data_IF_453170799338
#
_entry.id   IF_453170799338
#
_cell.length_a   1.000
_cell.length_b   1.000
_cell.length_c   1.000
_cell.angle_alpha   90.00
_cell.angle_beta   90.00
_cell.angle_gamma   90.00
#
_symmetry.space_group_name_H-M   'P 1'
#
loop_
_entity.id
_entity.type
_entity.pdbx_description
1 polymer ?
#
# COMPACT_ATOMS: atom_id res chain seq x y z
N UNK A 1 -36.85 -32.03 13.77
CA UNK A 1 -36.00 -32.13 13.09
C UNK A 1 -35.49 -30.40 14.04
N UNK A 2 -33.95 -31.37 14.27
CA UNK A 2 -33.21 -30.03 15.22
C UNK A 2 -32.64 -28.89 14.74
N UNK A 3 -33.14 -27.26 14.62
CA UNK A 3 -32.73 -26.30 14.13
C UNK A 3 -31.65 -25.77 14.40
N UNK A 4 -31.38 -25.86 16.05
CA UNK A 4 -31.01 -25.25 16.91
C UNK A 4 -29.03 -24.56 16.24
N UNK A 5 -28.67 -25.00 15.28
CA UNK A 5 -27.45 -25.20 14.75
C UNK A 5 -27.18 -24.52 13.77
N UNK A 6 -28.72 -24.03 12.68
CA UNK A 6 -29.02 -23.41 12.07
C UNK A 6 -29.27 -21.86 12.63
N UNK A 7 -30.37 -21.60 13.84
CA UNK A 7 -30.36 -20.52 14.57
C UNK A 7 -29.66 -19.80 14.69
N UNK A 8 -28.14 -20.78 15.46
CA UNK A 8 -27.16 -20.05 16.12
C UNK A 8 -26.27 -19.45 14.47
N UNK A 9 -26.33 -20.03 13.64
CA UNK A 9 -25.31 -19.52 12.47
C UNK A 9 -26.10 -18.13 11.83
N UNK A 10 -27.64 -18.18 12.02
CA UNK A 10 -27.98 -16.73 11.78
C UNK A 10 -28.33 -15.65 12.75
N UNK A 11 -27.96 -15.72 13.90
CA UNK A 11 -28.14 -15.31 14.48
C UNK A 11 -26.52 -14.50 14.52
N UNK A 12 -25.30 -15.29 14.28
CA UNK A 12 -23.54 -14.99 13.90
C UNK A 12 -24.00 -14.10 12.94
N UNK A 13 -24.66 -14.67 11.76
CA UNK A 13 -24.76 -13.98 10.23
C UNK A 13 -25.63 -12.10 10.72
N UNK A 14 -26.24 -12.32 11.26
CA UNK A 14 -27.10 -10.75 11.10
C UNK A 14 -26.26 -9.90 12.12
N UNK A 15 -25.34 -10.54 13.15
CA UNK A 15 -24.35 -9.85 14.00
C UNK A 15 -23.32 -9.41 13.28
N UNK A 16 -22.61 -9.67 12.01
CA UNK A 16 -21.45 -9.69 11.29
C UNK A 16 -22.10 -8.16 10.49
N UNK A 17 -23.20 -8.70 10.04
CA UNK A 17 -24.25 -7.47 9.07
C UNK A 17 -24.22 -6.26 10.01
N UNK A 18 -24.61 -6.37 11.54
CA UNK A 18 -24.65 -4.97 12.39
C UNK A 18 -23.68 -4.36 12.39
N UNK A 19 -22.60 -5.31 12.63
CA UNK A 19 -21.13 -4.84 13.00
C UNK A 19 -20.51 -4.26 11.94
N UNK A 20 -20.82 -4.62 10.36
CA UNK A 20 -20.32 -4.32 9.18
C UNK A 20 -21.12 -2.59 8.67
N UNK A 21 -22.10 -2.70 9.26
CA UNK A 21 -22.59 -1.11 9.61
C UNK A 21 -21.91 -0.33 10.06
N UNK A 22 -21.82 -0.50 11.51
CA UNK A 22 -21.41 0.07 12.72
C UNK A 22 -19.80 0.37 12.10
N UNK A 23 -19.12 -0.35 11.89
CA UNK A 23 -18.00 -0.20 11.22
C UNK A 23 -17.20 1.29 9.89
N UNK A 24 -18.59 0.80 9.10
CA UNK A 24 -18.54 1.96 8.11
C UNK A 24 -18.83 3.18 8.63
N UNK A 25 -19.59 3.47 9.35
CA UNK A 25 -20.27 4.23 10.52
C UNK A 25 -18.55 5.07 10.81
N UNK A 26 -18.22 4.43 11.64
CA UNK A 26 -17.35 4.57 12.55
C UNK A 26 -16.04 5.24 11.38
N UNK A 27 -15.87 4.75 10.77
CA UNK A 27 -14.90 5.44 9.47
C UNK A 27 -15.01 6.37 8.98
N UNK A 28 -16.53 7.34 8.44
CA UNK A 28 -16.81 8.30 8.34
C UNK A 28 -17.30 9.21 9.52
N UNK A 29 -17.08 9.00 10.63
CA UNK A 29 -17.39 9.70 11.29
C UNK A 29 -16.21 10.03 12.01
N UNK A 30 -15.34 9.44 12.50
CA UNK A 30 -14.25 9.98 13.18
C UNK A 30 -13.04 9.27 12.69
N UNK A 31 -12.67 8.38 12.19
CA UNK A 31 -11.52 7.30 12.44
C UNK A 31 -10.69 7.95 10.99
N UNK A 32 -11.10 8.35 9.52
CA UNK A 32 -10.82 8.75 9.09
C UNK A 32 -9.97 10.57 9.34
N UNK A 33 -10.57 11.15 9.90
CA UNK A 33 -10.30 12.68 10.50
C UNK A 33 -9.11 11.66 11.29
N UNK A 34 -9.00 11.01 12.89
CA UNK A 34 -8.10 11.40 12.77
C UNK A 34 -6.99 10.17 12.52
N UNK A 35 -6.77 9.37 11.11
CA UNK A 35 -6.01 9.14 10.60
C UNK A 35 -5.14 10.19 9.84
N UNK A 36 -6.14 10.81 9.44
CA UNK A 36 -5.19 12.50 8.60
C UNK A 36 -4.41 13.31 9.58
N UNK A 37 -5.17 13.30 11.33
CA UNK A 37 -4.35 14.26 11.34
C UNK A 37 -3.28 13.76 12.24
N UNK A 38 -3.43 12.44 12.58
CA UNK A 38 -2.31 11.87 13.13
C UNK A 38 -0.61 11.50 12.25
N UNK A 39 -0.99 11.36 10.48
CA UNK A 39 -0.37 11.30 9.59
C UNK A 39 0.33 12.59 9.25
N UNK A 40 -0.76 13.88 9.41
CA UNK A 40 -0.29 15.30 9.02
C UNK A 40 0.99 15.52 10.38
N UNK A 41 0.61 15.46 11.57
CA UNK A 41 1.02 15.56 12.70
C UNK A 41 2.78 14.74 12.65
N UNK A 42 3.06 13.49 12.07
CA UNK A 42 3.98 13.24 12.30
C UNK A 42 4.60 13.63 10.76
N UNK A 43 4.10 14.22 9.72
CA UNK A 43 5.20 14.51 8.83
C UNK A 43 5.43 16.00 9.75
N UNK A 44 4.96 16.82 10.14
CA UNK A 44 5.04 17.95 10.08
C UNK A 44 6.28 18.35 11.26
N UNK A 45 6.00 17.23 12.07
CA UNK A 45 7.25 16.86 13.63
C UNK A 45 8.65 16.23 13.35
N UNK A 46 8.30 15.67 12.26
CA UNK A 46 9.87 14.75 11.50
C UNK A 46 10.49 15.80 10.56
N UNK A 47 9.66 16.62 9.87
CA UNK A 47 9.84 17.09 8.27
C UNK A 47 10.22 16.13 7.58
N UNK A 48 9.60 15.19 7.81
CA UNK A 48 9.23 13.94 6.57
C UNK A 48 8.60 14.19 5.34
N UNK A 49 9.62 14.60 3.62
CA UNK A 49 9.00 15.04 2.79
C UNK A 49 7.75 14.05 2.38
N UNK A 50 6.40 14.09 2.61
CA UNK A 50 5.75 12.90 2.55
C UNK A 50 4.07 14.29 2.43
N UNK A 51 3.08 13.41 1.89
CA UNK A 51 1.89 14.22 1.30
C UNK A 51 0.84 12.92 1.91
N UNK A 52 -0.26 13.56 2.26
CA UNK A 52 -1.71 12.63 2.59
C UNK A 52 -2.34 13.03 1.59
N UNK A 53 -2.49 11.89 1.08
CA UNK A 53 -3.56 11.73 -0.14
C UNK A 53 -4.96 10.66 0.20
N UNK A 54 -6.05 11.63 -0.41
CA UNK A 54 -6.98 10.89 -0.10
C UNK A 54 -8.18 10.03 -1.49
N UNK A 55 -8.19 9.00 -1.50
CA UNK A 55 -8.71 8.24 -2.54
C UNK A 55 -10.32 7.81 -2.14
N UNK A 56 -11.09 8.81 -2.61
CA UNK A 56 -12.86 8.61 -2.34
C UNK A 56 -13.56 8.57 -4.00
N UNK A 57 -12.82 8.18 -4.50
CA UNK A 57 -13.67 7.72 -6.23
C UNK A 57 -14.68 6.36 -6.06
N UNK A 58 -14.65 5.66 -4.65
CA UNK A 58 -15.71 4.41 -5.03
C UNK A 58 -16.18 4.41 -3.41
N UNK A 59 -17.26 4.76 -3.38
CA UNK A 59 -18.58 4.52 -2.21
C UNK A 59 -18.07 3.36 -1.09
N UNK A 60 -17.43 3.37 0.39
CA UNK A 60 -17.12 2.23 0.95
C UNK A 60 -15.80 1.34 0.27
N UNK A 61 -14.77 2.05 -0.51
CA UNK A 61 -13.61 1.58 -0.74
C UNK A 61 -12.77 2.71 -0.67
N UNK A 62 -12.78 3.75 0.21
CA UNK A 62 -12.10 4.98 0.64
C UNK A 62 -10.75 4.30 0.65
N UNK A 63 -9.73 5.64 0.75
CA UNK A 63 -8.22 5.19 1.67
C UNK A 63 -7.57 6.30 1.39
N UNK A 64 -7.03 6.42 2.38
CA UNK A 64 -5.99 7.40 3.03
C UNK A 64 -4.25 6.73 2.62
N UNK A 65 -3.34 7.64 2.29
CA UNK A 65 -2.40 7.31 1.76
C UNK A 65 -1.29 8.22 2.33
N UNK A 66 -0.41 8.03 3.06
CA UNK A 66 1.04 8.56 3.02
C UNK A 66 1.87 8.20 2.32
N UNK A 67 2.17 8.60 1.14
CA UNK A 67 2.87 9.17 0.06
C UNK A 67 4.42 9.80 -0.08
N UNK A 68 5.16 9.27 -0.44
CA UNK A 68 6.44 9.94 -0.39
C UNK A 68 6.81 10.17 -2.13
N UNK A 69 5.26 10.75 -2.83
CA UNK A 69 5.19 10.80 -4.32
C UNK A 69 6.11 10.07 -5.02
N UNK A 70 6.49 11.23 -6.74
CA UNK A 70 7.16 10.23 -7.43
C UNK A 70 8.54 11.38 -8.23
N UNK A 71 9.51 10.50 -8.41
CA UNK A 71 10.59 11.47 -8.60
C UNK A 71 11.16 11.11 -10.10
N UNK A 72 11.75 11.42 -10.80
CA UNK A 72 13.04 10.82 -12.29
C UNK A 72 13.93 10.20 -11.61
N UNK A 73 13.53 8.80 -11.73
CA UNK A 73 14.54 7.96 -11.48
C UNK A 73 16.20 8.15 -11.83
N UNK A 74 16.45 8.85 -12.51
CA UNK A 74 17.87 8.84 -13.12
C UNK A 74 18.52 8.07 -14.25
N UNK A 75 16.78 6.96 -14.23
CA UNK A 75 17.23 6.41 -15.88
C UNK A 75 16.08 6.50 -17.10
N UNK A 76 17.12 6.61 -18.18
CA UNK A 76 16.43 6.83 -19.48
C UNK A 76 16.72 5.83 -19.78
N UNK A 77 15.10 5.68 -21.07
CA UNK A 77 15.00 4.48 -21.95
C UNK A 77 15.13 5.43 -23.28
N UNK A 78 16.00 4.79 -24.09
CA UNK A 78 16.28 5.48 -25.45
C UNK A 78 15.45 4.84 -26.21
N UNK A 79 14.68 5.84 -26.93
CA UNK A 79 13.29 5.39 -27.90
C UNK A 79 13.75 5.95 -29.11
N UNK A 80 14.67 5.43 -30.46
CA UNK A 80 15.39 6.41 -31.07
C UNK A 80 16.19 6.92 -31.22
N UNK A 81 15.85 8.26 -31.42
CA UNK A 81 16.88 9.13 -31.08
C UNK A 81 16.49 10.37 -30.25
N UNK A 82 14.78 9.31 -29.88
CA UNK A 82 14.88 10.57 -28.53
C UNK A 82 14.81 9.39 -27.14
N UNK A 83 14.94 10.65 -26.15
CA UNK A 83 14.91 9.85 -24.22
C UNK A 83 14.00 9.74 -23.48
N UNK A 84 13.37 8.84 -22.64
CA UNK A 84 11.77 8.98 -22.18
C UNK A 84 12.52 8.32 -20.54
N UNK A 85 12.54 9.63 -19.83
CA UNK A 85 13.01 9.51 -18.43
C UNK A 85 11.58 8.52 -17.56
N UNK A 86 12.71 7.46 -16.89
CA UNK A 86 11.41 6.31 -16.08
C UNK A 86 11.32 7.41 -14.72
N UNK A 87 9.96 7.46 -13.92
CA UNK A 87 9.64 7.95 -12.77
C UNK A 87 9.56 6.85 -12.39
N UNK A 88 9.99 6.85 -10.46
CA UNK A 88 9.96 6.18 -9.53
C UNK A 88 9.39 6.93 -8.76
N UNK A 89 7.78 5.97 -8.11
CA UNK A 89 7.56 5.88 -7.30
C UNK A 89 7.65 5.53 -6.10
N UNK A 90 8.11 6.32 -4.80
CA UNK A 90 9.01 6.26 -3.22
C UNK A 90 8.08 5.64 -2.38
N UNK A 91 6.72 4.82 -2.72
CA UNK A 91 6.39 3.85 -1.79
C UNK A 91 5.48 4.98 -1.10
N UNK A 92 4.33 4.15 -0.36
CA UNK A 92 3.33 4.73 0.29
C UNK A 92 2.51 4.03 1.62
N UNK A 93 2.60 4.51 2.25
CA UNK A 93 1.45 3.37 3.51
C UNK A 93 0.31 3.76 3.48
N UNK A 94 -0.92 3.19 3.01
CA UNK A 94 -2.19 2.58 2.99
C UNK A 94 -3.00 2.61 3.66
N UNK A 95 -4.11 2.98 4.48
CA UNK A 95 -5.01 2.58 5.16
C UNK A 95 -6.57 2.58 4.12
N UNK A 96 -7.12 1.34 4.08
CA UNK A 96 -8.23 1.48 3.11
C UNK A 96 -9.41 0.68 3.72
N UNK A 97 -10.07 1.51 3.63
CA UNK A 97 -11.79 0.38 3.81
C UNK A 97 -12.06 -0.81 3.44
N UNK A 98 -12.26 -1.68 3.70
CA UNK A 98 -12.60 -2.99 3.16
C UNK A 98 -13.68 -2.96 3.13
N UNK A 99 -14.65 -4.11 1.87
CA UNK A 99 -16.05 -4.31 2.12
C UNK A 99 -16.85 -4.68 3.23
N UNK A 100 -16.12 -5.29 4.26
CA UNK A 100 -16.59 -5.51 5.37
C UNK A 100 -16.60 -4.27 6.59
N UNK A 101 -16.22 -3.33 6.64
CA UNK A 101 -15.75 -2.17 6.97
C UNK A 101 -15.00 -2.30 8.08
N UNK A 102 -14.10 -3.00 8.10
CA UNK A 102 -12.50 -3.28 8.00
C UNK A 102 -11.45 -2.57 7.87
N UNK A 103 -10.74 -2.00 8.42
CA UNK A 103 -9.25 -1.42 7.79
C UNK A 103 -8.12 -2.28 7.26
N UNK A 104 -7.52 -2.30 6.23
CA UNK A 104 -6.48 -2.78 6.22
C UNK A 104 -5.22 -1.74 5.45
N UNK A 105 -3.76 -1.99 6.55
CA UNK A 105 -2.95 -1.79 6.59
C UNK A 105 -2.03 -2.30 5.29
N UNK A 106 -1.68 -1.32 4.77
CA UNK A 106 -0.69 -1.95 3.57
C UNK A 106 0.75 -1.07 3.58
N UNK A 107 2.14 -1.71 2.87
CA UNK A 107 2.79 -0.81 2.44
C UNK A 107 3.08 -1.10 1.04
N UNK A 108 3.27 -0.30 -0.08
CA UNK A 108 3.14 -0.10 -0.92
C UNK A 108 4.86 0.54 -1.21
N UNK A 109 5.56 -0.40 -1.74
CA UNK A 109 6.78 -0.42 -2.13
C UNK A 109 7.10 0.53 -3.07
N UNK A 110 8.41 1.09 -2.75
CA UNK A 110 8.99 1.81 -4.06
C UNK A 110 9.34 1.22 -5.32
N UNK A 111 9.07 1.89 -6.41
CA UNK A 111 9.17 0.68 -7.77
C UNK A 111 9.39 1.51 -8.85
N UNK A 112 10.39 1.79 -9.81
CA UNK A 112 10.16 2.29 -11.26
C UNK A 112 9.43 2.16 -12.32
N UNK A 113 8.80 3.06 -12.82
CA UNK A 113 7.46 2.24 -14.06
C UNK A 113 8.22 2.07 -15.34
N UNK A 114 8.31 0.88 -15.62
CA UNK A 114 9.09 0.18 -16.93
C UNK A 114 10.07 -0.90 -16.69
N UNK A 115 10.11 -0.49 -15.37
CA UNK A 115 11.25 -1.39 -15.08
C UNK A 115 11.12 -2.66 -14.15
N UNK A 116 10.63 -3.42 -14.43
CA UNK A 116 10.12 -4.68 -13.50
C UNK A 116 8.98 -4.62 -13.07
N UNK A 117 8.38 -5.69 -12.24
CA UNK A 117 7.32 -5.86 -11.68
C UNK A 117 7.10 -5.13 -10.31
N UNK A 118 6.11 -4.33 -10.24
CA UNK A 118 5.89 -3.58 -8.81
C UNK A 118 6.08 -5.10 -7.82
N UNK A 119 6.72 -4.81 -6.55
CA UNK A 119 6.57 -5.86 -5.45
C UNK A 119 4.91 -5.92 -4.58
N UNK A 120 4.57 -7.24 -4.59
CA UNK A 120 3.17 -7.29 -4.09
C UNK A 120 3.55 -6.07 -2.99
N UNK A 121 2.03 -5.62 -2.14
CA UNK A 121 2.37 -4.87 -1.17
C UNK A 121 2.41 -5.51 0.36
N UNK A 122 2.61 -4.90 1.21
CA UNK A 122 3.34 -5.87 2.29
C UNK A 122 1.47 -5.44 2.87
N UNK A 123 0.84 -6.36 3.76
CA UNK A 123 0.15 -6.58 4.66
C UNK A 123 0.98 -6.46 5.47
N UNK A 124 0.50 -5.32 6.84
CA UNK A 124 1.03 -4.65 8.01
C UNK A 124 0.32 -5.18 8.76
N UNK A 125 -1.42 -5.03 8.53
CA UNK A 125 -2.51 -5.54 9.23
C UNK A 125 -4.33 -5.53 9.12
N UNK A 126 -4.79 -6.14 9.64
CA UNK A 126 -6.25 -5.75 9.39
C UNK A 126 -7.41 -5.70 10.45
N UNK A 127 -7.40 -4.45 10.77
CA UNK A 127 -8.23 -4.20 12.13
C UNK A 127 -9.00 -3.75 12.04
N UNK A 128 -10.08 -4.34 13.03
CA UNK A 128 -11.86 -3.21 13.32
C UNK A 128 -11.40 -1.99 13.45
N UNK A 129 -12.27 -0.65 13.18
CA UNK A 129 -11.71 0.49 13.58
C UNK A 129 -11.69 1.12 15.02
N UNK A 130 -12.16 0.64 15.92
CA UNK A 130 -12.10 0.86 17.49
C UNK A 130 -11.00 0.18 17.66
N UNK A 131 -10.40 -1.00 16.70
CA UNK A 131 -8.52 -1.19 17.39
C UNK A 131 -7.80 -0.13 16.81
N UNK A 132 -8.01 0.53 16.07
CA UNK A 132 -7.16 1.25 15.33
C UNK A 132 -7.06 2.59 16.50
N UNK A 133 -6.29 2.96 16.85
CA UNK A 133 -5.68 3.93 17.84
C UNK A 133 -4.60 5.03 17.33
N UNK A 134 -3.98 6.43 17.69
CA UNK A 134 -3.18 6.85 17.20
C UNK A 134 -1.71 6.08 17.54
N UNK A 135 -1.16 5.24 18.46
CA UNK A 135 0.22 4.61 18.92
C UNK A 135 0.74 3.84 18.01
N UNK A 136 -0.69 2.81 17.35
CA UNK A 136 -0.63 2.07 16.14
C UNK A 136 -0.31 2.89 14.96
N UNK A 137 -0.45 3.99 14.62
CA UNK A 137 -0.39 5.22 13.58
C UNK A 137 1.34 5.32 13.47
N UNK A 138 1.86 5.60 14.49
CA UNK A 138 3.44 5.89 14.47
C UNK A 138 4.26 4.54 14.32
N UNK A 139 3.38 3.60 15.37
CA UNK A 139 4.03 2.26 14.63
C UNK A 139 4.20 1.95 13.54
N UNK A 140 3.23 1.88 11.93
CA UNK A 140 3.01 1.62 11.32
C UNK A 140 3.85 2.57 10.05
N UNK A 141 3.86 4.25 10.58
CA UNK A 141 4.79 4.67 9.69
C UNK A 141 6.37 4.11 10.16
N UNK A 142 6.78 4.25 11.45
CA UNK A 142 7.98 2.96 11.38
C UNK A 142 8.27 2.14 10.78
N UNK A 143 7.75 1.27 10.53
CA UNK A 143 7.43 -0.14 9.41
C UNK A 143 7.85 0.52 8.35
N UNK A 144 6.92 1.44 7.67
CA UNK A 144 6.53 1.65 6.32
C UNK A 144 8.20 2.51 6.19
N UNK A 145 9.02 2.97 6.94
CA UNK A 145 10.00 4.26 7.00
C UNK A 145 11.24 2.79 6.75
N UNK A 146 11.22 1.86 7.40
CA UNK A 146 11.84 0.79 7.76
C UNK A 146 12.57 0.03 6.05
N UNK A 147 10.98 -0.43 5.52
CA UNK A 147 10.83 -1.17 4.04
C UNK A 147 11.13 0.07 3.62
N UNK A 148 11.00 1.60 3.58
CA UNK A 148 11.80 2.51 2.23
C UNK A 148 12.68 2.68 2.49
N UNK A 149 13.44 2.72 3.50
CA UNK A 149 14.89 2.51 3.86
C UNK A 149 15.84 1.55 3.40
N UNK A 150 15.24 0.08 3.50
CA UNK A 150 15.98 -1.00 3.51
C UNK A 150 16.03 -0.95 1.67
N UNK A 151 14.91 -0.76 0.48
CA UNK A 151 15.18 -0.42 -0.73
C UNK A 151 15.71 0.30 -1.24
N UNK A 152 15.87 1.72 -0.63
CA UNK A 152 17.30 2.64 -0.81
C UNK A 152 18.84 2.37 -0.54
N UNK A 153 18.49 1.74 0.69
CA UNK A 153 20.10 1.15 1.22
C UNK A 153 20.30 -0.21 0.66
N UNK A 154 19.19 -0.61 -0.55
CA UNK A 154 19.47 -1.57 -0.95
C UNK A 154 21.25 -2.23 -1.35
N UNK A 155 21.71 -2.59 -0.97
CA UNK A 155 23.25 -2.49 -1.16
C UNK A 155 23.40 -4.02 -1.99
N UNK A 156 23.95 -3.50 -3.30
CA UNK A 156 23.88 -5.21 -4.48
C UNK A 156 25.89 -5.53 -4.30
N UNK A 157 25.91 -5.13 -3.18
CA UNK A 157 27.44 -5.95 -3.11
C UNK A 157 27.94 -6.60 -2.42
N UNK A 158 26.79 -7.34 -1.96
CA UNK A 158 26.16 -8.85 -1.08
C UNK A 158 26.38 -9.49 -2.29
N UNK A 159 26.38 -10.74 -2.99
CA UNK A 159 26.28 -11.83 -3.69
C UNK A 159 25.21 -12.19 -2.85
N UNK A 160 23.50 -12.46 -3.31
CA UNK A 160 22.76 -13.10 -3.40
C UNK A 160 22.86 -14.30 -4.52
N UNK A 161 22.38 -15.48 -3.85
CA UNK A 161 22.00 -16.45 -4.79
C UNK A 161 20.52 -15.66 -5.99
N UNK A 162 21.55 -15.38 -7.14
CA UNK A 162 20.23 -14.69 -8.19
C UNK A 162 19.25 -15.32 -7.90
N UNK A 163 18.12 -14.16 -7.94
CA UNK A 163 17.00 -14.57 -7.43
C UNK A 163 16.26 -13.06 -7.24
N UNK A 164 16.75 -11.85 -8.39
CA UNK A 164 16.65 -11.17 -8.73
C UNK A 164 15.46 -11.33 -10.60
N UNK A 165 14.28 -11.71 -10.35
CA UNK A 165 13.60 -11.62 -11.50
C UNK A 165 13.78 -10.57 -12.08
N UNK A 166 14.77 -9.81 -12.08
CA UNK A 166 14.55 -8.21 -13.43
C UNK A 166 14.37 -8.98 -14.88
N UNK A 167 13.58 -9.02 -15.10
CA UNK A 167 12.91 -9.23 -16.15
C UNK A 167 13.61 -8.27 -17.53
N UNK A 168 14.94 -8.25 -17.05
CA UNK A 168 15.87 -7.52 -18.40
C UNK A 168 15.42 -8.58 -19.57
N UNK A 169 14.80 -7.82 -20.39
CA UNK A 169 14.91 -8.66 -21.64
C UNK A 169 16.39 -9.08 -22.33
N UNK A 170 16.93 -10.68 -21.98
CA UNK A 170 18.26 -10.51 -22.94
C UNK A 170 17.77 -10.92 -24.11
N UNK A 171 18.81 -10.17 -24.92
CA UNK A 171 19.28 -9.70 -26.41
C UNK A 171 18.90 -10.64 -27.51
N UNK A 172 19.00 -11.93 -26.74
CA UNK A 172 18.30 -13.23 -27.46
C UNK A 172 17.61 -13.21 -27.92
N UNK A 173 16.00 -12.00 -27.97
CA UNK A 173 14.68 -12.70 -28.19
C UNK A 173 14.70 -11.64 -29.57
N UNK A 174 15.60 -10.72 -29.82
CA UNK A 174 15.66 -10.05 -31.35
C UNK A 174 16.12 -10.78 -32.48
N UNK A 175 16.32 -11.96 -32.46
CA UNK A 175 16.79 -12.62 -33.78
C UNK A 175 16.48 -13.92 -33.99
N UNK A 176 14.93 -14.15 -34.05
CA UNK A 176 13.86 -14.99 -34.10
C UNK A 176 12.83 -14.80 -35.04
N UNK A 177 12.90 -13.31 -35.24
CA UNK A 177 11.28 -13.06 -36.62
C UNK A 177 12.23 -12.56 -37.55
N UNK A 178 12.91 -13.41 -38.15
CA UNK A 178 13.31 -13.48 -39.89
C UNK A 178 12.89 -14.34 -40.37
N UNK A 179 12.14 -15.31 -40.51
CA UNK A 179 11.76 -16.01 -41.23
C UNK A 179 10.47 -16.31 -41.95
#
# INVERSE_FOLDING_TARGET
MDLSNIQFKVNQYHKILENTEQYREDWHASLKEMIINQLEFIVKETGLKAKVEKTTELLHMEAIALSLGHVESGISEKIGDAKRELIKSNGMLVYQQLFNGKILISIVYPFIEGLGKPRQPKNVEIVRPAELKPPFILRHVEEFLKEVIGWEDYDDDVPQPIGFHMGLPKDNDLQNNSQ
#
